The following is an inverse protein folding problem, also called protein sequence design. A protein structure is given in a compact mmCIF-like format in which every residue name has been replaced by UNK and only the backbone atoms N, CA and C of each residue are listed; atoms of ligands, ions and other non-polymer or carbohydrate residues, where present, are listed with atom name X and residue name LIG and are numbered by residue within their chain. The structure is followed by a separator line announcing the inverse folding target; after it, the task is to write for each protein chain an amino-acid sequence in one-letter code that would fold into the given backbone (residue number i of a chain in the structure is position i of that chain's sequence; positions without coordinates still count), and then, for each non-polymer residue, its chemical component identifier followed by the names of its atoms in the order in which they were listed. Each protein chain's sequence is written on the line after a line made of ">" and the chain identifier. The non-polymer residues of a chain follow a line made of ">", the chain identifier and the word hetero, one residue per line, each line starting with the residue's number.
data_IF_632923405907
#
_entry.id   IF_632923405907
#
_cell.length_a   1.000
_cell.length_b   1.000
_cell.length_c   1.000
_cell.angle_alpha   90.00
_cell.angle_beta   90.00
_cell.angle_gamma   90.00
#
_symmetry.space_group_name_H-M   'P 1'
#
loop_
_entity.id
_entity.type
_entity.pdbx_description
1 polymer ?
#
# COMPACT_ATOMS: atom_id res chain seq x y z
N UNK A 1 -30.28 3.06 -1.28
CA UNK A 1 -29.04 2.66 -2.13
C UNK A 1 -28.78 4.56 -2.52
N UNK A 2 -29.19 5.62 -3.27
CA UNK A 2 -28.92 6.89 -3.31
C UNK A 2 -27.94 7.69 -2.67
N UNK A 3 -28.13 7.14 -0.98
CA UNK A 3 -27.56 7.87 -0.15
C UNK A 3 -26.00 7.65 0.28
N UNK A 4 -26.37 6.03 0.05
CA UNK A 4 -24.47 5.29 0.36
C UNK A 4 -23.98 5.68 -1.15
N UNK A 5 -24.52 5.59 -1.85
CA UNK A 5 -23.58 6.14 -3.14
C UNK A 5 -23.17 7.40 -3.28
N UNK A 6 -23.57 8.66 -2.53
CA UNK A 6 -23.59 9.95 -2.62
C UNK A 6 -22.33 9.79 -1.50
N UNK A 7 -22.75 9.39 -0.37
CA UNK A 7 -21.80 9.43 0.34
C UNK A 7 -20.12 8.73 0.09
N UNK A 8 -20.24 7.61 -0.24
CA UNK A 8 -18.85 7.27 -0.37
C UNK A 8 -18.75 8.31 -1.70
N UNK A 9 -19.39 8.40 -2.44
CA UNK A 9 -18.44 10.30 -3.75
C UNK A 9 -18.31 10.59 -2.82
N UNK A 10 -18.36 11.71 -1.37
CA UNK A 10 -18.06 12.54 -0.84
C UNK A 10 -17.43 12.26 -0.40
N UNK A 11 -17.15 11.19 0.43
CA UNK A 11 -15.62 10.50 0.90
C UNK A 11 -14.54 9.98 0.28
N UNK A 12 -15.18 9.78 -1.06
CA UNK A 12 -14.01 9.26 -2.15
C UNK A 12 -13.16 11.06 -2.60
N UNK A 13 -13.84 12.53 -2.25
CA UNK A 13 -13.77 13.72 -2.36
C UNK A 13 -13.14 14.36 -0.89
N UNK A 14 -12.96 13.92 0.34
CA UNK A 14 -12.64 13.92 1.05
C UNK A 14 -11.10 13.93 1.22
N UNK A 15 -10.43 14.83 2.36
CA UNK A 15 -9.16 15.62 2.45
C UNK A 15 -8.29 14.20 3.22
N UNK A 16 -7.53 13.61 3.00
CA UNK A 16 -7.02 12.43 3.87
C UNK A 16 -6.34 12.87 4.82
N UNK A 17 -6.81 12.62 6.28
CA UNK A 17 -5.86 12.87 7.64
C UNK A 17 -4.47 12.98 7.36
N UNK A 18 -3.21 13.92 8.09
CA UNK A 18 -2.17 13.49 7.97
C UNK A 18 -1.85 12.40 8.37
N UNK A 19 -1.99 11.66 9.92
CA UNK A 19 -1.76 10.67 9.99
C UNK A 19 -1.84 9.11 8.83
N UNK A 20 -2.65 9.16 8.31
CA UNK A 20 -2.60 8.69 7.22
C UNK A 20 -1.75 8.72 5.80
N UNK A 21 -1.30 9.92 5.91
CA UNK A 21 -0.11 10.20 4.64
C UNK A 21 0.78 9.94 5.21
N UNK A 22 1.29 10.05 6.64
CA UNK A 22 2.55 9.17 7.28
C UNK A 22 2.78 8.13 6.94
N UNK A 23 1.55 6.92 6.75
CA UNK A 23 1.15 5.46 7.18
C UNK A 23 1.54 5.06 5.47
N UNK A 24 0.99 5.76 4.48
CA UNK A 24 0.85 5.68 3.30
C UNK A 24 2.93 6.19 2.89
N UNK A 25 3.26 7.02 3.28
CA UNK A 25 4.95 7.06 3.14
C UNK A 25 5.20 5.83 3.40
N UNK A 26 5.28 5.65 4.31
CA UNK A 26 6.11 4.85 4.99
C UNK A 26 5.77 3.40 4.03
N UNK A 27 4.72 2.78 4.15
CA UNK A 27 4.52 1.56 3.59
C UNK A 27 4.59 2.05 1.99
N UNK A 28 4.40 2.87 1.25
CA UNK A 28 5.07 3.03 -0.26
C UNK A 28 6.97 2.83 -0.03
N UNK A 29 7.37 3.02 1.11
CA UNK A 29 8.78 3.10 0.90
C UNK A 29 9.61 1.55 1.31
N UNK A 30 8.41 0.88 2.13
CA UNK A 30 8.70 -0.55 2.39
C UNK A 30 8.26 -1.35 1.08
N UNK A 31 7.42 -0.96 0.01
CA UNK A 31 7.23 -1.47 -1.02
C UNK A 31 8.54 -1.27 -1.79
N UNK A 32 8.82 0.32 -1.89
CA UNK A 32 9.83 0.07 -2.91
C UNK A 32 11.38 -0.27 -2.57
N UNK A 33 11.33 -0.56 -1.58
CA UNK A 33 13.19 -0.94 -0.93
C UNK A 33 13.05 -2.42 -1.17
N UNK A 34 11.84 -3.34 -1.22
CA UNK A 34 11.24 -4.68 -1.35
C UNK A 34 11.66 -4.96 -2.53
N UNK A 35 11.11 -3.77 -3.68
CA UNK A 35 10.54 -4.22 -4.74
C UNK A 35 12.65 -3.92 -5.22
N UNK A 36 13.10 -3.34 -4.92
CA UNK A 36 14.66 -2.96 -5.68
C UNK A 36 15.46 -4.04 -4.83
N UNK A 37 15.57 -4.85 -4.13
CA UNK A 37 15.86 -6.32 -3.44
C UNK A 37 15.75 -7.18 -4.28
N UNK A 38 14.38 -7.30 -5.04
CA UNK A 38 14.07 -8.44 -5.74
C UNK A 38 14.30 -8.15 -7.17
N UNK A 39 14.60 -7.14 -7.27
CA UNK A 39 15.61 -6.99 -8.71
C UNK A 39 16.92 -7.30 -8.51
N UNK A 40 17.58 -6.68 -7.71
CA UNK A 40 18.57 -7.00 -6.99
C UNK A 40 19.05 -8.42 -7.20
N UNK A 41 18.04 -9.21 -6.37
CA UNK A 41 18.68 -10.63 -6.38
C UNK A 41 18.45 -11.45 -8.11
N UNK A 42 17.10 -10.97 -8.74
CA UNK A 42 17.07 -11.18 -10.12
C UNK A 42 18.04 -10.98 -11.06
N UNK A 43 18.79 -9.77 -10.71
CA UNK A 43 19.53 -9.42 -12.19
C UNK A 43 20.80 -9.88 -11.49
N UNK A 44 21.34 -10.28 -10.46
CA UNK A 44 22.58 -10.89 -9.73
C UNK A 44 22.73 -12.68 -9.93
N UNK A 45 21.55 -13.33 -10.29
CA UNK A 45 21.53 -14.79 -10.41
C UNK A 45 21.49 -15.57 -8.89
N UNK A 46 20.90 -14.45 -8.54
CA UNK A 46 20.92 -14.77 -6.82
C UNK A 46 19.89 -15.86 -6.85
N UNK A 47 20.39 -17.35 -5.72
CA UNK A 47 19.21 -18.18 -5.49
C UNK A 47 18.56 -17.83 -4.20
N UNK A 48 17.13 -16.96 -4.64
CA UNK A 48 16.26 -16.51 -3.85
C UNK A 48 15.90 -17.39 -2.53
N UNK A 49 16.11 -17.12 -1.43
CA UNK A 49 15.51 -17.20 -0.48
C UNK A 49 14.26 -17.93 -0.19
N UNK A 50 13.58 -18.99 0.15
CA UNK A 50 12.37 -19.39 -0.22
C UNK A 50 11.10 -18.90 0.95
N UNK A 51 11.90 -17.82 2.42
CA UNK A 51 11.04 -17.07 3.31
C UNK A 51 10.98 -15.91 2.88
N UNK A 52 11.62 -15.56 1.41
CA UNK A 52 11.58 -13.88 1.04
C UNK A 52 10.53 -13.97 0.19
N UNK A 53 10.49 -15.20 -0.71
CA UNK A 53 9.31 -15.59 -1.80
C UNK A 53 8.24 -14.90 -1.18
N UNK A 54 8.19 -16.26 -0.49
CA UNK A 54 6.56 -16.11 0.60
C UNK A 54 6.66 -14.81 1.12
N UNK A 55 7.50 -13.81 1.35
CA UNK A 55 7.14 -12.37 2.26
C UNK A 55 7.10 -11.26 1.07
N UNK A 56 7.54 -11.42 0.08
CA UNK A 56 7.33 -10.98 -0.93
C UNK A 56 6.49 -10.00 -1.51
N UNK A 57 5.48 -10.94 -1.43
CA UNK A 57 4.17 -10.51 -2.07
C UNK A 57 3.49 -9.48 -0.85
N UNK A 58 3.50 -9.63 0.10
CA UNK A 58 2.86 -9.64 1.37
C UNK A 58 3.56 -7.54 1.29
N UNK A 59 5.12 -7.44 1.08
CA UNK A 59 5.59 -5.98 0.68
C UNK A 59 5.41 -5.18 0.05
N UNK A 60 5.22 -5.49 -1.21
CA UNK A 60 4.61 -5.12 -2.35
C UNK A 60 3.04 -4.81 -2.10
N UNK A 61 2.71 -5.54 -1.67
CA UNK A 61 0.81 -5.32 -1.57
C UNK A 61 0.14 -4.07 -0.15
N UNK A 62 1.76 -3.99 0.52
CA UNK A 62 0.86 -2.57 1.55
C UNK A 62 0.47 -1.68 0.93
N UNK A 63 0.93 -1.47 0.10
CA UNK A 63 0.58 0.18 -0.79
C UNK A 63 -1.06 -0.19 -1.08
N UNK A 64 -1.75 -1.23 -1.64
CA UNK A 64 -3.30 -2.06 -2.13
C UNK A 64 -3.85 -1.91 -0.43
N UNK A 65 -3.39 -2.34 0.93
CA UNK A 65 -4.13 -2.53 1.86
C UNK A 65 -3.93 -1.04 2.38
N UNK A 66 -2.91 -0.15 2.64
CA UNK A 66 -3.08 1.22 2.94
C UNK A 66 -4.10 2.44 1.97
N UNK A 67 -3.86 2.09 1.35
CA UNK A 67 -5.16 2.95 0.36
C UNK A 67 -6.54 2.71 0.33
N UNK A 68 -6.33 1.64 0.76
CA UNK A 68 -7.97 1.05 0.72
C UNK A 68 -8.31 1.63 2.64
N UNK A 69 -7.63 1.41 3.44
CA UNK A 69 -7.68 1.93 4.73
C UNK A 69 -8.18 3.46 4.66
N UNK A 70 -7.05 3.74 4.14
CA UNK A 70 -6.99 5.60 4.24
C UNK A 70 -8.06 5.93 3.40
N UNK A 71 -8.67 5.58 2.20
CA UNK A 71 -10.18 5.63 1.97
C UNK A 71 -11.32 5.40 2.57
N UNK A 72 -11.38 4.60 3.58
CA UNK A 72 -11.99 4.31 4.44
C UNK A 72 -12.26 5.32 5.67
N UNK A 73 -11.01 5.78 5.80
CA UNK A 73 -11.14 6.91 7.13
C UNK A 73 -10.76 8.25 6.88
N UNK A 74 -11.35 8.55 5.95
CA UNK A 74 -11.60 10.30 5.55
C UNK A 74 -12.47 10.78 6.54
N UNK A 75 -12.30 12.14 6.76
CA UNK A 75 -13.49 12.62 7.67
C UNK A 75 -14.21 13.87 6.67
N UNK A 76 -15.82 13.49 7.06
CA UNK A 76 -16.20 14.19 6.66
C UNK A 76 -16.24 15.73 6.89
#
# INVERSE_FOLDING_TARGET
>A
MKKIFSTMKERWKAQMPIFFQWIMGIGTSVAAIALAIQMSLTSGGATIPEWWETIYPYLIGIGAGMTATAKFTQKH
#
